data_IF_225452781816
#
_entry.id   IF_225452781816
#
_cell.length_a   1.000
_cell.length_b   1.000
_cell.length_c   1.000
_cell.angle_alpha   90.00
_cell.angle_beta   90.00
_cell.angle_gamma   90.00
#
_symmetry.space_group_name_H-M   'P 1'
#
loop_
_entity.id
_entity.type
_entity.pdbx_description
1 polymer ?
#
# COMPACT_ATOMS: atom_id res chain seq x y z
N UNK A 1 2.73 19.54 0.18
CA UNK A 1 1.95 19.17 -0.63
C UNK A 1 0.85 18.93 0.58
N UNK A 2 -0.70 19.41 0.00
CA UNK A 2 -1.91 19.85 0.81
C UNK A 2 -2.71 19.07 0.11
N UNK A 3 -3.75 18.69 1.37
CA UNK A 3 -4.66 18.02 0.79
C UNK A 3 -6.15 19.29 0.96
N UNK A 4 -6.77 19.38 0.48
CA UNK A 4 -8.14 20.29 -0.23
C UNK A 4 -9.39 19.57 -0.13
N UNK A 5 -10.35 19.47 0.13
CA UNK A 5 -11.40 18.92 0.34
C UNK A 5 -12.33 20.34 0.29
N UNK A 6 -13.51 19.61 -0.49
CA UNK A 6 -14.50 20.34 -0.92
C UNK A 6 -15.75 20.15 0.17
N UNK A 7 -16.76 21.09 0.98
CA UNK A 7 -17.91 20.89 1.63
C UNK A 7 -18.45 19.68 0.90
N UNK A 8 -18.71 18.42 1.34
CA UNK A 8 -19.31 17.06 0.26
C UNK A 8 -21.08 17.32 0.46
N UNK A 9 -21.65 18.54 1.31
CA UNK A 9 -23.17 18.87 1.35
C UNK A 9 -22.96 20.23 -0.01
N UNK A 10 -22.17 20.76 -0.32
CA UNK A 10 -22.17 21.72 -1.11
C UNK A 10 -21.88 21.44 -2.79
N UNK A 11 -20.97 20.58 -2.64
CA UNK A 11 -20.29 20.04 -3.70
C UNK A 11 -19.88 18.17 -4.10
N UNK A 12 -20.83 17.53 -4.91
CA UNK A 12 -20.18 15.87 -4.68
C UNK A 12 -19.73 16.07 -6.17
N UNK A 13 -19.12 15.14 -6.71
CA UNK A 13 -18.36 14.50 -7.79
C UNK A 13 -19.81 13.63 -8.51
N UNK A 14 -20.58 13.67 -9.40
CA UNK A 14 -21.80 12.93 -10.47
C UNK A 14 -20.96 12.82 -11.60
N UNK A 15 -20.80 11.30 -11.75
CA UNK A 15 -20.84 10.34 -13.19
C UNK A 15 -21.42 10.98 -14.28
N UNK A 16 -20.74 11.25 -15.41
CA UNK A 16 -21.40 12.02 -16.56
C UNK A 16 -21.20 13.31 -16.49
N UNK A 17 -21.02 14.13 -15.55
CA UNK A 17 -20.72 15.79 -15.30
C UNK A 17 -19.17 15.88 -15.52
N UNK A 18 -18.85 16.98 -16.09
CA UNK A 18 -17.40 17.43 -16.31
C UNK A 18 -16.83 18.70 -15.35
N UNK A 19 -15.69 18.45 -15.38
CA UNK A 19 -15.17 19.07 -14.23
C UNK A 19 -13.96 20.28 -14.59
N UNK A 20 -13.39 20.97 -14.38
CA UNK A 20 -12.06 21.35 -15.11
C UNK A 20 -11.01 21.71 -13.60
N UNK A 21 -9.99 22.05 -13.00
CA UNK A 21 -9.24 22.69 -11.93
C UNK A 21 -8.78 23.90 -12.52
N UNK A 22 -9.44 24.84 -12.20
CA UNK A 22 -7.96 26.19 -11.92
C UNK A 22 -7.89 26.48 -10.93
N UNK A 23 -6.06 27.34 -10.70
CA UNK A 23 -5.56 27.85 -9.85
C UNK A 23 -4.84 28.77 -9.96
N UNK A 24 -5.07 29.76 -9.33
CA UNK A 24 -4.40 30.97 -9.10
C UNK A 24 -3.36 31.19 -8.13
N UNK A 25 -2.53 31.45 -8.73
CA UNK A 25 -0.65 31.13 -7.83
C UNK A 25 -0.56 32.80 -8.42
N UNK A 26 -0.39 33.68 -7.42
CA UNK A 26 -0.04 35.25 -7.47
C UNK A 26 -0.91 35.84 -9.27
N UNK A 27 0.11 36.02 -10.07
CA UNK A 27 -0.51 36.59 -11.06
C UNK A 27 -0.83 35.33 -12.13
N UNK A 28 0.19 34.19 -11.74
CA UNK A 28 -0.16 32.88 -12.66
C UNK A 28 -1.57 32.23 -12.35
N UNK A 29 -2.68 31.69 -13.73
CA UNK A 29 -3.57 30.90 -13.44
C UNK A 29 -3.37 29.56 -14.41
N UNK A 30 -3.83 28.71 -13.86
CA UNK A 30 -3.85 27.45 -14.21
C UNK A 30 -4.55 26.73 -14.27
N UNK A 31 -5.11 26.14 -15.76
CA UNK A 31 -6.23 25.61 -16.28
C UNK A 31 -6.55 24.25 -16.71
N UNK A 32 -7.04 23.36 -16.37
CA UNK A 32 -7.53 22.43 -17.35
C UNK A 32 -8.59 22.39 -18.09
N UNK A 33 -9.04 21.31 -19.38
CA UNK A 33 -10.17 21.07 -19.69
C UNK A 33 -11.05 20.59 -19.44
N UNK A 34 -12.22 20.42 -19.51
CA UNK A 34 -13.02 19.97 -18.80
C UNK A 34 -12.94 18.39 -18.91
N UNK A 35 -12.92 18.04 -17.97
CA UNK A 35 -12.73 16.25 -17.97
C UNK A 35 -14.23 15.77 -17.14
N UNK A 36 -14.47 14.07 -18.13
CA UNK A 36 -15.58 13.54 -17.66
C UNK A 36 -15.35 12.89 -16.49
N UNK A 37 -16.50 12.72 -15.71
CA UNK A 37 -16.25 11.74 -14.26
C UNK A 37 -16.89 10.52 -14.95
N UNK A 38 -16.21 9.34 -15.53
CA UNK A 38 -17.25 8.17 -16.02
C UNK A 38 -17.01 7.26 -14.70
N UNK A 39 -18.58 6.37 -15.00
CA UNK A 39 -18.76 5.94 -13.71
C UNK A 39 -17.79 4.99 -13.92
N UNK A 40 -17.29 4.07 -12.50
CA UNK A 40 -16.70 3.07 -11.72
C UNK A 40 -18.13 1.98 -11.69
N UNK A 41 -17.35 0.77 -12.20
CA UNK A 41 -17.96 -0.79 -11.89
C UNK A 41 -17.74 -0.73 -10.00
N UNK A 42 -18.58 -1.53 -9.55
CA UNK A 42 -18.00 -2.25 -8.70
C UNK A 42 -17.05 -3.56 -8.80
N UNK A 43 -15.95 -3.65 -7.39
CA UNK A 43 -14.96 -4.91 -7.60
C UNK A 43 -15.88 -6.07 -7.66
N UNK A 44 -15.88 -7.18 -8.38
CA UNK A 44 -16.28 -8.05 -8.96
C UNK A 44 -15.89 -9.25 -7.44
N UNK A 45 -14.91 -9.19 -7.30
CA UNK A 45 -14.09 -10.55 -6.80
C UNK A 45 -12.76 -9.61 -6.38
N UNK A 46 -12.01 -9.87 -5.22
CA UNK A 46 -10.72 -9.36 -4.35
C UNK A 46 -10.31 -10.47 -3.51
N UNK A 47 -9.71 -11.32 -4.19
CA UNK A 47 -8.99 -12.50 -3.89
C UNK A 47 -7.76 -13.12 -3.85
N UNK A 48 -7.30 -14.64 -3.34
CA UNK A 48 -6.02 -14.53 -3.40
C UNK A 48 -5.45 -15.98 -3.09
N UNK A 49 -4.26 -16.23 -3.97
CA UNK A 49 -3.77 -17.85 -3.78
C UNK A 49 -2.79 -17.65 -3.66
N UNK A 50 -2.46 -18.24 -2.20
CA UNK A 50 -1.25 -19.07 -1.74
C UNK A 50 -0.17 -19.89 -2.41
N UNK A 51 1.08 -19.39 -2.56
CA UNK A 51 1.77 -19.89 -3.67
C UNK A 51 3.42 -20.43 -3.00
N UNK A 52 3.62 -21.77 -3.74
CA UNK A 52 5.29 -22.08 -3.36
C UNK A 52 6.22 -21.34 -3.95
N UNK A 53 7.07 -20.50 -3.46
CA UNK A 53 7.87 -19.76 -4.17
C UNK A 53 9.18 -20.26 -4.71
N UNK A 54 9.68 -21.35 -4.03
CA UNK A 54 10.86 -22.38 -4.47
C UNK A 54 10.90 -23.22 -5.34
N UNK A 55 9.64 -24.14 -5.66
CA UNK A 55 9.50 -25.27 -6.10
C UNK A 55 9.49 -26.13 -5.20
N UNK A 56 10.23 -26.21 -4.37
CA UNK A 56 10.61 -27.03 -3.35
C UNK A 56 9.71 -28.31 -3.25
N UNK A 57 9.50 -29.50 -3.05
CA UNK A 57 8.42 -30.38 -3.01
C UNK A 57 8.79 -30.88 -1.82
N UNK A 58 9.68 -31.13 -1.24
CA UNK A 58 10.37 -31.09 0.23
C UNK A 58 9.79 -30.38 1.01
N UNK A 59 8.62 -31.23 1.95
CA UNK A 59 7.88 -29.97 3.23
C UNK A 59 8.53 -29.75 4.02
N UNK A 60 9.92 -29.94 4.70
CA UNK A 60 11.01 -28.91 5.44
C UNK A 60 11.37 -27.63 4.68
N UNK A 61 11.29 -27.52 3.42
CA UNK A 61 12.27 -26.25 2.61
C UNK A 61 10.83 -25.70 2.03
N UNK A 62 9.77 -25.92 2.21
CA UNK A 62 8.77 -25.04 1.28
C UNK A 62 8.36 -23.40 1.99
N UNK A 63 8.48 -22.89 0.81
CA UNK A 63 8.52 -21.21 1.14
C UNK A 63 7.60 -20.92 0.65
N UNK A 64 6.57 -20.08 1.02
CA UNK A 64 5.19 -19.73 0.42
C UNK A 64 5.33 -18.49 0.49
N UNK A 65 4.21 -18.25 -0.33
CA UNK A 65 3.79 -16.34 -0.60
C UNK A 65 2.45 -16.39 -1.06
N UNK A 66 1.99 -15.15 -1.44
CA UNK A 66 0.71 -14.63 -1.41
C UNK A 66 0.80 -14.09 -2.79
N UNK A 67 -0.32 -14.36 -3.75
CA UNK A 67 -0.57 -13.68 -4.95
C UNK A 67 -2.03 -13.30 -4.96
N UNK A 68 -2.05 -11.76 -4.69
CA UNK A 68 -4.05 -11.70 -4.26
C UNK A 68 -4.18 -11.03 -6.44
N UNK A 69 -5.56 -11.43 -6.37
CA UNK A 69 -6.15 -10.89 -7.70
C UNK A 69 -7.33 -10.26 -7.51
N UNK A 70 -7.80 -9.37 -8.36
CA UNK A 70 -9.05 -8.81 -8.82
C UNK A 70 -9.71 -8.96 -10.08
N UNK A 71 -10.92 -9.32 -9.57
CA UNK A 71 -11.81 -9.21 -10.75
C UNK A 71 -13.00 -7.98 -10.51
N UNK A 72 -13.00 -7.72 -12.40
CA UNK A 72 -13.66 -6.58 -12.48
C UNK A 72 -14.76 -6.61 -13.52
N UNK A 73 -16.25 -5.88 -13.54
CA UNK A 73 -16.88 -6.58 -14.96
C UNK A 73 -17.65 -4.99 -15.03
N UNK A 74 -17.64 -3.84 -16.14
CA UNK A 74 -18.88 -3.26 -16.47
C UNK A 74 -19.99 -3.69 -17.36
N UNK A 75 -20.91 -4.14 -17.14
CA UNK A 75 -21.83 -4.18 -17.95
C UNK A 75 -22.45 -3.51 -18.62
N UNK A 76 -22.57 -2.08 -18.18
CA UNK A 76 -23.08 -1.03 -19.35
C UNK A 76 -21.78 -0.28 -20.70
N UNK A 77 -20.53 -0.58 -19.83
CA UNK A 77 -19.13 -0.75 -21.04
C UNK A 77 -18.94 0.77 -21.45
N UNK A 78 -19.26 1.56 -20.00
CA UNK A 78 -18.90 3.04 -20.46
C UNK A 78 -17.54 2.90 -19.94
N UNK A 79 -16.86 2.07 -18.73
CA UNK A 79 -15.45 1.87 -18.15
C UNK A 79 -14.99 0.79 -18.82
N UNK A 80 -13.71 1.74 -19.85
CA UNK A 80 -12.82 1.01 -20.89
C UNK A 80 -11.58 0.99 -20.22
N UNK A 81 -11.27 2.01 -19.41
CA UNK A 81 -10.05 2.00 -18.66
C UNK A 81 -10.02 1.95 -17.51
N UNK A 82 -9.13 1.15 -16.53
CA UNK A 82 -9.22 0.69 -15.64
C UNK A 82 -7.96 1.29 -14.76
N UNK A 83 -7.85 1.66 -13.60
CA UNK A 83 -6.89 1.94 -12.74
C UNK A 83 -7.27 1.75 -11.49
N UNK A 84 -6.01 0.61 -10.68
CA UNK A 84 -6.00 0.39 -9.02
C UNK A 84 -5.25 1.32 -8.09
N UNK A 85 -5.47 0.98 -7.21
CA UNK A 85 -4.63 1.52 -6.64
C UNK A 85 -4.93 0.58 -4.81
N UNK A 86 -3.59 0.35 -4.06
CA UNK A 86 -3.99 -0.22 -2.97
C UNK A 86 -3.12 0.08 -1.62
N UNK A 87 -4.37 0.18 -0.33
CA UNK A 87 -3.46 0.43 0.82
C UNK A 87 -3.10 -0.79 1.42
N UNK A 88 -2.05 -1.18 1.69
CA UNK A 88 -1.80 -2.81 2.56
C UNK A 88 -1.93 -2.11 4.06
N UNK A 89 -2.33 -3.37 5.09
CA UNK A 89 -2.50 -2.86 6.53
C UNK A 89 -2.40 -4.29 7.12
N UNK A 90 -1.14 -4.63 8.14
CA UNK A 90 -0.86 -5.86 8.56
C UNK A 90 -0.28 -5.77 10.04
N UNK A 91 -0.73 -6.51 10.74
CA UNK A 91 -0.29 -6.85 11.81
C UNK A 91 1.00 -7.58 12.28
N UNK A 92 1.74 -6.43 12.69
CA UNK A 92 3.45 -6.64 13.24
C UNK A 92 3.92 -6.91 14.88
N UNK A 93 4.20 -8.32 14.69
CA UNK A 93 4.02 -9.08 16.73
C UNK A 93 5.60 -8.76 16.44
N UNK A 94 6.19 -8.44 17.27
CA UNK A 94 7.62 -8.82 18.23
C UNK A 94 7.32 -9.98 19.17
N UNK A 95 8.23 -10.78 18.89
CA UNK A 95 8.56 -12.18 19.46
C UNK A 95 8.49 -12.08 20.84
N UNK A 96 8.83 -10.99 21.54
CA UNK A 96 9.37 -10.96 22.81
C UNK A 96 8.21 -10.26 23.88
N UNK A 97 8.29 -10.18 24.90
CA UNK A 97 7.64 -10.05 25.95
C UNK A 97 7.51 -8.49 26.73
N UNK A 98 7.22 -7.85 25.39
CA UNK A 98 7.25 -6.85 25.80
C UNK A 98 5.87 -5.55 25.57
N UNK A 99 5.90 -4.67 26.25
CA UNK A 99 4.54 -3.79 26.70
C UNK A 99 4.10 -3.76 25.10
N UNK A 100 4.64 -2.77 24.28
CA UNK A 100 4.22 -2.69 22.86
C UNK A 100 4.63 -3.29 22.17
N UNK A 101 4.33 -4.82 21.93
CA UNK A 101 4.80 -5.76 20.80
C UNK A 101 3.72 -6.06 20.12
N UNK A 102 2.42 -5.15 19.76
CA UNK A 102 1.26 -5.36 18.76
C UNK A 102 1.30 -4.21 18.28
N UNK A 103 1.06 -4.40 16.48
CA UNK A 103 1.73 -2.47 16.24
C UNK A 103 0.67 -3.31 14.84
N UNK A 104 0.27 -1.88 14.30
CA UNK A 104 -0.17 -2.44 12.56
C UNK A 104 0.59 -1.24 11.60
N UNK A 105 0.66 -1.82 10.59
CA UNK A 105 1.44 -1.34 9.48
C UNK A 105 0.62 -0.77 8.73
N UNK A 106 0.92 0.44 8.18
CA UNK A 106 0.01 1.12 7.09
C UNK A 106 1.02 1.24 6.02
N UNK A 107 0.52 0.65 4.41
CA UNK A 107 1.48 1.17 3.51
C UNK A 107 0.68 1.40 2.07
N UNK A 108 0.65 2.34 1.64
CA UNK A 108 0.37 2.79 0.00
C UNK A 108 1.10 2.45 -1.01
N UNK A 109 0.18 1.94 -2.17
CA UNK A 109 1.07 1.25 -3.26
C UNK A 109 1.49 2.13 -4.18
N UNK A 110 2.96 2.18 -4.49
CA UNK A 110 3.45 2.58 -5.40
C UNK A 110 3.39 2.62 -6.67
N UNK A 111 2.92 1.65 -6.95
CA UNK A 111 2.99 0.55 -8.18
C UNK A 111 1.39 1.27 -9.19
N UNK A 112 2.04 1.16 -10.58
CA UNK A 112 1.04 2.11 -11.07
C UNK A 112 0.41 0.65 -12.25
N UNK A 113 -0.81 0.31 -11.36
CA UNK A 113 -1.71 -0.97 -11.98
C UNK A 113 -2.78 -0.05 -12.91
N UNK A 114 -2.93 -0.39 -14.13
CA UNK A 114 -3.99 0.09 -15.46
C UNK A 114 -4.33 -1.00 -16.08
N UNK A 115 -5.04 -1.19 -16.92
CA UNK A 115 -5.78 -1.87 -17.70
C UNK A 115 -6.19 -1.35 -18.78
N UNK A 116 -6.53 -1.95 -19.90
CA UNK A 116 -7.04 -1.58 -21.11
C UNK A 116 -8.23 -2.24 -21.65
N UNK A 117 -9.47 -2.13 -21.43
CA UNK A 117 -10.61 -2.99 -21.79
C UNK A 117 -11.17 -2.83 -23.46
N UNK A 118 -10.94 -1.76 -24.13
CA UNK A 118 -11.54 -0.72 -25.50
C UNK A 118 -11.36 -2.24 -26.14
N UNK A 119 -10.05 -3.20 -26.34
CA UNK A 119 -10.10 -3.39 -27.73
C UNK A 119 -11.11 -5.15 -27.50
N UNK A 120 -11.67 -5.12 -25.98
CA UNK A 120 -12.62 -6.50 -25.59
C UNK A 120 -14.07 -5.81 -26.38
N UNK A 121 -14.78 -6.75 -26.44
CA UNK A 121 -16.24 -7.08 -26.70
C UNK A 121 -16.80 -6.55 -25.46
N UNK A 122 -16.36 -7.46 -24.27
CA UNK A 122 -16.64 -6.68 -23.03
C UNK A 122 -15.74 -5.93 -21.75
N UNK A 123 -16.18 -5.29 -21.58
CA UNK A 123 -15.64 -4.61 -20.13
C UNK A 123 -15.22 -5.15 -19.18
N UNK A 124 -14.34 -6.43 -19.28
CA UNK A 124 -14.45 -7.27 -18.20
C UNK A 124 -12.54 -7.64 -18.15
N UNK A 125 -12.44 -7.50 -16.83
CA UNK A 125 -10.86 -7.77 -15.96
C UNK A 125 -11.07 -9.31 -15.56
N UNK A 126 -10.11 -10.18 -15.54
CA UNK A 126 -10.24 -11.52 -14.99
C UNK A 126 -8.97 -11.44 -14.23
N UNK A 127 -8.88 -11.85 -13.14
CA UNK A 127 -7.45 -12.58 -12.70
C UNK A 127 -6.30 -11.60 -12.50
N UNK A 128 -6.63 -10.01 -12.45
CA UNK A 128 -5.30 -9.12 -12.64
C UNK A 128 -4.88 -9.30 -11.47
N UNK A 129 -3.48 -9.37 -11.51
CA UNK A 129 -2.26 -9.39 -10.63
C UNK A 129 -2.24 -7.88 -10.12
N UNK A 130 -2.88 -7.83 -8.44
CA UNK A 130 -2.75 -6.57 -7.66
C UNK A 130 -1.42 -6.47 -7.38
N UNK A 131 -1.12 -7.72 -6.43
CA UNK A 131 0.07 -7.29 -5.64
C UNK A 131 0.60 -8.94 -5.23
N UNK A 132 2.27 -9.29 -5.16
CA UNK A 132 2.35 -10.59 -4.75
C UNK A 132 3.36 -10.16 -3.78
N UNK A 133 3.03 -11.29 -2.55
CA UNK A 133 3.79 -10.53 -1.54
C UNK A 133 4.69 -12.30 -1.22
N UNK A 134 6.01 -11.94 -1.16
CA UNK A 134 6.90 -12.60 -1.33
C UNK A 134 6.86 -13.10 0.65
N UNK A 135 7.62 -14.33 0.92
CA UNK A 135 8.26 -15.05 2.43
C UNK A 135 9.55 -13.81 3.16
N UNK A 136 9.73 -12.65 1.97
CA UNK A 136 10.57 -12.08 2.72
C UNK A 136 10.21 -11.01 3.33
N UNK A 137 9.36 -10.87 3.72
CA UNK A 137 8.52 -9.71 4.76
C UNK A 137 7.41 -10.04 5.78
N UNK A 138 7.85 -9.57 6.86
CA UNK A 138 6.25 -10.31 7.94
C UNK A 138 5.07 -10.04 7.34
N UNK A 139 4.66 -8.91 6.45
CA UNK A 139 3.69 -9.07 5.66
C UNK A 139 2.36 -10.01 6.16
N UNK A 140 3.06 -11.61 6.15
CA UNK A 140 2.28 -12.74 5.86
C UNK A 140 2.24 -13.39 7.28
N UNK A 141 3.15 -12.93 8.33
CA UNK A 141 3.57 -13.66 9.72
C UNK A 141 1.81 -13.76 10.83
N UNK A 142 1.27 -12.60 10.31
CA UNK A 142 0.07 -12.51 11.35
C UNK A 142 -1.20 -12.31 10.40
N UNK A 143 -2.19 -10.93 10.84
CA UNK A 143 -3.40 -11.08 9.78
C UNK A 143 -3.07 -9.97 9.02
N UNK A 144 -2.99 -10.09 7.77
CA UNK A 144 -2.95 -9.04 6.45
C UNK A 144 -4.14 -8.46 6.29
N UNK A 145 -4.52 -7.29 5.65
CA UNK A 145 -5.51 -6.78 5.08
C UNK A 145 -4.91 -5.92 3.50
N UNK A 146 -5.61 -6.08 2.84
CA UNK A 146 -5.37 -4.77 2.04
C UNK A 146 -6.76 -4.40 1.06
N UNK A 147 -7.07 -2.89 0.95
CA UNK A 147 -7.65 -1.97 0.25
C UNK A 147 -7.69 -1.35 -0.93
N UNK A 148 -8.44 -2.12 -1.95
CA UNK A 148 -8.34 -1.77 -3.56
C UNK A 148 -9.30 -0.52 -3.69
N UNK A 149 -8.46 0.56 -4.40
CA UNK A 149 -9.49 1.30 -4.56
C UNK A 149 -9.42 1.13 -6.18
N UNK A 150 -10.93 1.12 -6.91
CA UNK A 150 -11.04 0.98 -8.28
C UNK A 150 -11.10 2.52 -9.07
N UNK A 151 -10.83 2.87 -9.98
CA UNK A 151 -10.76 3.70 -10.69
C UNK A 151 -11.11 3.79 -12.47
N UNK A 152 -12.28 4.76 -12.36
CA UNK A 152 -12.95 4.44 -14.40
C UNK A 152 -11.93 6.08 -14.90
N UNK A 153 -10.92 5.76 -15.88
CA UNK A 153 -10.18 6.05 -17.06
C UNK A 153 -10.91 6.66 -17.90
N UNK A 154 -10.66 7.92 -18.23
CA UNK A 154 -10.76 8.07 -19.82
C UNK A 154 -9.52 7.97 -20.42
N UNK A 155 -9.34 8.07 -21.82
CA UNK A 155 -8.35 7.60 -22.66
C UNK A 155 -7.05 7.85 -21.92
N UNK A 156 -6.99 9.90 -22.19
CA UNK A 156 -6.12 10.38 -22.19
C UNK A 156 -5.20 10.22 -21.04
N UNK A 157 -6.23 10.05 -20.02
CA UNK A 157 -5.88 9.87 -18.43
C UNK A 157 -5.02 8.49 -18.70
N UNK A 158 -5.74 7.04 -19.23
CA UNK A 158 -5.08 5.97 -19.47
C UNK A 158 -4.05 6.18 -19.82
N UNK A 159 -3.65 6.89 -20.88
CA UNK A 159 -2.33 7.07 -21.73
C UNK A 159 -1.38 7.82 -20.63
N UNK A 160 -1.59 8.68 -20.41
CA UNK A 160 -1.02 9.82 -19.72
C UNK A 160 -0.23 8.66 -18.00
N UNK A 161 -1.24 7.52 -17.21
CA UNK A 161 -0.42 6.75 -16.45
C UNK A 161 0.46 5.52 -17.34
N UNK A 162 0.10 5.04 -18.70
CA UNK A 162 0.74 4.65 -19.14
C UNK A 162 2.13 4.80 -19.50
N UNK A 163 2.48 6.35 -20.02
CA UNK A 163 3.48 7.19 -19.44
C UNK A 163 4.23 7.18 -18.27
N UNK A 164 3.42 7.15 -16.96
CA UNK A 164 4.01 7.35 -15.65
C UNK A 164 5.01 5.50 -15.70
N UNK A 165 4.06 4.35 -15.66
CA UNK A 165 4.41 3.07 -15.70
C UNK A 165 6.23 3.20 -16.60
N UNK A 166 5.95 3.63 -17.69
CA UNK A 166 6.37 3.08 -18.58
C UNK A 166 8.23 3.82 -18.02
N UNK A 167 8.00 5.06 -17.69
CA UNK A 167 9.61 5.84 -17.19
C UNK A 167 9.46 5.04 -15.98
N UNK A 168 8.97 4.58 -14.70
CA UNK A 168 8.93 4.11 -13.79
C UNK A 168 9.79 2.76 -13.49
N UNK A 169 9.40 1.83 -14.84
CA UNK A 169 9.58 0.44 -14.95
C UNK A 169 10.93 0.39 -15.93
N UNK A 170 11.49 1.91 -16.08
CA UNK A 170 12.51 1.76 -16.92
C UNK A 170 13.72 2.60 -16.33
N UNK A 171 13.24 3.31 -15.00
CA UNK A 171 14.71 4.22 -14.31
C UNK A 171 15.00 2.82 -13.69
N UNK A 172 16.47 2.79 -13.91
CA UNK A 172 17.36 1.92 -13.09
C UNK A 172 18.47 0.67 -13.67
N UNK A 173 17.92 1.08 -15.08
CA UNK A 173 18.75 0.09 -15.94
C UNK A 173 20.12 0.63 -16.74
N UNK A 174 21.16 -0.05 -16.92
CA UNK A 174 22.57 0.37 -17.05
C UNK A 174 22.57 1.72 -18.45
N UNK A 175 21.48 1.62 -19.54
CA UNK A 175 20.78 2.02 -20.18
C UNK A 175 19.64 2.86 -20.13
N UNK A 176 19.50 4.14 -19.25
CA UNK A 176 18.73 4.66 -18.55
C UNK A 176 18.30 5.46 -19.72
N UNK A 177 16.57 5.58 -19.76
CA UNK A 177 16.19 7.01 -20.57
C UNK A 177 16.26 8.17 -19.61
N UNK A 178 16.43 8.89 -20.18
CA UNK A 178 16.48 10.48 -19.66
C UNK A 178 14.99 10.55 -19.27
N UNK A 179 14.56 10.67 -18.06
CA UNK A 179 13.42 10.99 -17.77
C UNK A 179 12.92 12.13 -18.48
N UNK A 180 11.96 12.20 -19.89
CA UNK A 180 11.19 13.13 -20.18
C UNK A 180 9.95 13.53 -19.19
N UNK A 181 9.64 14.84 -19.23
CA UNK A 181 8.37 15.67 -18.61
C UNK A 181 7.42 14.75 -18.82
N UNK A 182 6.58 14.22 -18.53
CA UNK A 182 5.44 13.68 -18.53
C UNK A 182 4.47 14.76 -18.64
N UNK A 183 4.13 15.13 -19.88
CA UNK A 183 3.07 15.98 -20.09
C UNK A 183 1.89 15.74 -19.73
N UNK A 184 0.86 16.85 -18.41
CA UNK A 184 -0.05 16.58 -18.19
C UNK A 184 -0.90 17.00 -18.86
N UNK A 185 -2.69 17.17 -18.02
CA UNK A 185 -3.53 18.52 -18.72
C UNK A 185 -3.62 19.57 -18.22
N UNK A 186 -2.62 20.12 -16.94
CA UNK A 186 -2.88 21.27 -16.77
C UNK A 186 -1.73 22.37 -17.67
N UNK A 187 -2.17 23.49 -17.76
CA UNK A 187 -1.48 24.43 -18.96
C UNK A 187 -1.94 25.55 -18.04
N UNK A 188 -0.68 26.55 -18.22
CA UNK A 188 -0.97 28.34 -17.99
C UNK A 188 -1.22 29.03 -18.74
N UNK A 189 -2.35 29.25 -18.45
CA UNK A 189 -3.37 29.97 -19.49
C UNK A 189 -2.26 31.66 -19.57
N UNK A 190 -1.42 32.29 -18.57
CA UNK A 190 -1.02 33.23 -18.58
C UNK A 190 0.50 33.35 -19.30
N UNK A 191 1.14 31.90 -19.46
CA UNK A 191 2.48 31.64 -19.95
C UNK A 191 2.30 30.75 -20.59
N UNK A 192 2.15 30.45 -21.82
CA UNK A 192 1.63 29.42 -22.37
C UNK A 192 3.03 28.67 -22.87
N UNK A 193 4.23 29.22 -22.49
CA UNK A 193 5.69 28.54 -22.70
C UNK A 193 5.99 27.52 -21.65
N UNK A 194 5.36 28.15 -20.38
CA UNK A 194 5.64 27.44 -19.07
C UNK A 194 5.34 26.29 -18.95
N UNK A 195 6.20 25.16 -18.58
CA UNK A 195 6.01 23.45 -18.24
C UNK A 195 5.62 23.24 -17.32
N UNK A 196 3.99 22.49 -17.26
CA UNK A 196 3.27 22.29 -16.05
C UNK A 196 3.33 20.89 -16.32
N UNK A 197 3.79 20.58 -15.14
CA UNK A 197 4.01 18.93 -14.36
C UNK A 197 2.40 18.79 -13.41
N UNK A 198 2.21 17.18 -14.00
CA UNK A 198 0.82 16.39 -12.95
C UNK A 198 -0.47 17.11 -14.14
N UNK A 199 -1.45 16.31 -12.98
CA UNK A 199 -3.00 15.72 -14.40
C UNK A 199 -3.99 15.75 -13.52
N UNK A 200 -4.45 16.18 -13.80
CA UNK A 200 -5.96 16.26 -12.86
C UNK A 200 -6.67 15.42 -13.33
N UNK A 201 -7.18 14.40 -12.83
CA UNK A 201 -8.16 13.41 -12.83
C UNK A 201 -9.04 13.52 -12.40
N UNK A 202 -10.37 12.86 -12.81
CA UNK A 202 -11.84 12.89 -12.16
C UNK A 202 -12.60 11.31 -12.60
N UNK A 203 -12.65 10.58 -11.09
CA UNK A 203 -13.06 9.47 -11.11
C UNK A 203 -14.18 9.11 -10.19
N UNK A 204 -15.09 8.71 -10.15
CA UNK A 204 -15.63 8.15 -9.21
C UNK A 204 -14.63 6.05 -8.52
N UNK A 205 -15.34 6.01 -7.24
CA UNK A 205 -14.28 5.06 -6.82
C UNK A 205 -15.04 3.86 -6.20
N UNK A 206 -14.57 2.79 -6.61
CA UNK A 206 -15.22 1.86 -6.13
C UNK A 206 -13.75 1.18 -5.58
N UNK A 207 -14.66 0.64 -4.48
CA UNK A 207 -13.60 -0.21 -3.04
C UNK A 207 -14.18 -1.21 -2.62
N UNK A 208 -12.89 -2.43 -2.78
CA UNK A 208 -13.01 -3.46 -2.17
C UNK A 208 -11.96 -3.98 -0.96
N UNK A 209 -12.21 -4.69 0.43
CA UNK A 209 -11.21 -4.99 1.21
C UNK A 209 -11.25 -6.57 1.44
N UNK A 210 -9.94 -6.79 1.29
CA UNK A 210 -9.63 -8.38 1.73
C UNK A 210 -9.00 -8.38 3.17
N UNK A 211 -9.07 -9.46 3.77
CA UNK A 211 -8.50 -9.78 5.01
C UNK A 211 -7.53 -11.82 4.37
N UNK A 212 -6.46 -11.68 5.44
CA UNK A 212 -6.04 -13.05 5.10
C UNK A 212 -5.00 -13.40 6.36
N UNK A 213 -5.82 -14.25 7.18
CA UNK A 213 -5.28 -15.14 8.21
C UNK A 213 -4.46 -16.38 7.90
N UNK A 214 -4.36 -16.49 7.07
CA UNK A 214 -3.75 -17.72 6.63
C UNK A 214 -2.56 -17.88 6.75
N UNK A 215 -2.08 -19.41 7.20
CA UNK A 215 -0.39 -19.25 7.63
C UNK A 215 0.40 -19.46 6.31
N UNK A 216 1.19 -19.09 6.47
CA UNK A 216 2.30 -19.10 5.06
C UNK A 216 3.48 -19.71 6.17
N UNK A 217 4.42 -21.03 4.71
CA UNK A 217 5.89 -21.36 5.42
C UNK A 217 6.60 -21.24 4.97
N UNK A 218 7.80 -21.58 5.76
CA UNK A 218 9.28 -20.44 4.91
C UNK A 218 9.21 -18.91 5.71
N UNK A 219 8.30 -18.47 6.05
CA UNK A 219 8.97 -17.14 6.74
C UNK A 219 10.03 -16.95 7.59
N UNK A 220 11.17 -16.45 7.27
CA UNK A 220 12.25 -15.90 8.10
C UNK A 220 11.55 -15.43 9.34
N UNK A 221 12.52 -16.15 10.52
CA UNK A 221 12.90 -15.37 11.98
C UNK A 221 13.00 -14.12 11.92
N UNK A 222 12.27 -12.85 11.15
CA UNK A 222 12.64 -11.32 10.84
C UNK A 222 13.67 -10.63 12.47
N UNK A 223 13.49 -11.14 13.71
CA UNK A 223 14.04 -10.78 15.01
C UNK A 223 15.21 -11.20 15.26
N UNK A 224 16.15 -11.73 14.34
CA UNK A 224 17.02 -12.88 15.41
C UNK A 224 18.30 -12.06 15.82
N UNK A 225 18.38 -10.85 15.24
CA UNK A 225 19.32 -10.00 16.17
C UNK A 225 19.25 -9.19 17.17
N UNK A 226 18.15 -9.46 17.47
CA UNK A 226 17.41 -8.46 19.12
C UNK A 226 18.11 -9.04 19.95
N UNK A 227 18.87 -9.99 20.50
CA UNK A 227 19.48 -10.17 21.66
C UNK A 227 20.53 -9.78 21.59
N UNK A 228 21.33 -8.86 22.29
CA UNK A 228 21.92 -8.23 21.93
C UNK A 228 23.19 -8.42 23.23
N UNK A 229 22.54 -9.12 24.63
CA UNK A 229 23.84 -9.31 25.29
C UNK A 229 22.73 -9.90 26.69
N UNK A 230 22.99 -10.46 27.86
CA UNK A 230 22.80 -11.27 28.61
C UNK A 230 23.30 -10.78 30.22
N UNK A 231 21.78 -10.33 31.11
CA UNK A 231 22.99 -9.94 32.42
C UNK A 231 22.42 -10.41 33.23
N UNK A 232 23.36 -10.75 33.99
CA UNK A 232 23.19 -11.51 35.45
C UNK A 232 23.12 -10.66 36.52
N UNK A 233 22.45 -11.22 37.74
CA UNK A 233 22.72 -10.93 39.18
C UNK A 233 21.54 -9.64 39.54
N UNK A 234 21.53 -8.39 38.99
CA UNK A 234 20.77 -7.62 39.80
C UNK A 234 20.62 -6.44 38.33
N UNK A 235 19.33 -6.31 38.18
CA UNK A 235 19.20 -5.44 36.46
C UNK A 235 20.01 -4.03 37.35
N UNK A 236 20.65 -3.33 36.76
CA UNK A 236 20.78 -1.92 36.96
C UNK A 236 19.93 -0.65 37.01
N UNK A 237 19.90 -0.34 38.22
CA UNK A 237 18.66 0.36 38.43
C UNK A 237 19.03 1.63 37.48
N UNK A 238 18.34 1.75 36.44
CA UNK A 238 18.17 2.47 34.99
C UNK A 238 18.76 3.94 35.18
N UNK A 239 20.55 4.12 35.17
CA UNK A 239 21.02 5.17 34.68
C UNK A 239 20.69 6.03 33.51
N UNK A 240 19.70 6.77 33.89
CA UNK A 240 19.01 7.60 32.74
C UNK A 240 19.58 7.94 31.62
N UNK A 241 19.86 7.22 30.77
CA UNK A 241 19.16 7.20 29.15
C UNK A 241 19.35 6.27 28.46
N UNK A 242 18.17 5.43 27.49
CA UNK A 242 18.08 5.02 26.28
C UNK A 242 19.12 3.46 26.00
N UNK A 243 19.98 2.79 26.85
CA UNK A 243 21.24 2.41 25.57
C UNK A 243 20.82 1.10 25.63
N UNK A 244 19.97 0.81 26.50
CA UNK A 244 19.29 -1.22 26.27
C UNK A 244 17.73 -1.11 26.57
N UNK A 245 17.43 -1.89 26.39
CA UNK A 245 15.87 -2.98 26.69
C UNK A 245 15.62 -4.17 27.42
N UNK A 246 14.87 -4.82 27.76
CA UNK A 246 15.38 -6.05 28.61
C UNK A 246 14.02 -6.45 27.76
N UNK A 247 14.11 -7.59 26.99
CA UNK A 247 13.26 -8.58 25.86
C UNK A 247 12.93 -9.37 26.54
N UNK A 248 13.27 -10.23 27.17
CA UNK A 248 13.20 -11.41 28.16
C UNK A 248 13.69 -11.20 29.86
N UNK A 249 12.53 -11.46 30.62
CA UNK A 249 12.98 -11.13 32.20
C UNK A 249 12.85 -12.57 32.62
N UNK A 250 14.07 -13.13 33.27
CA UNK A 250 13.79 -14.42 34.03
C UNK A 250 14.90 -13.92 35.72
N UNK A 251 14.35 -12.84 36.29
CA UNK A 251 14.58 -12.38 37.47
C UNK A 251 14.16 -13.33 38.64
N UNK A 252 13.08 -14.42 38.74
CA UNK A 252 12.57 -15.14 39.31
C UNK A 252 13.43 -16.61 38.95
N UNK A 253 14.30 -16.35 38.58
CA UNK A 253 14.78 -18.20 38.56
C UNK A 253 16.15 -17.82 39.59
N UNK A 254 16.80 -19.00 40.29
CA UNK A 254 17.86 -19.16 40.86
C UNK A 254 18.75 -18.58 40.97
N UNK A 255 19.40 -18.30 39.51
CA UNK A 255 20.21 -17.09 39.26
C UNK A 255 19.24 -16.11 38.24
N UNK A 256 19.37 -15.31 38.28
CA UNK A 256 18.40 -14.26 37.90
C UNK A 256 19.34 -13.87 36.60
N UNK A 257 18.75 -14.00 35.71
CA UNK A 257 19.14 -13.06 34.15
C UNK A 257 18.07 -12.57 33.62
N UNK A 258 18.48 -11.67 32.24
CA UNK A 258 17.77 -10.84 31.40
C UNK A 258 18.35 -10.75 30.32
N UNK A 259 17.46 -11.11 29.03
CA UNK A 259 17.95 -10.34 27.71
C UNK A 259 17.91 -8.95 27.56
N UNK A 260 18.83 -8.70 27.14
CA UNK A 260 18.72 -7.42 26.57
C UNK A 260 19.00 -7.09 24.94
N UNK A 261 18.48 -6.00 24.63
CA UNK A 261 18.31 -5.45 23.38
C UNK A 261 18.90 -3.61 23.09
N UNK A 262 20.06 -3.81 22.47
CA UNK A 262 20.28 -2.06 21.99
C UNK A 262 19.37 -1.48 20.74
N UNK A 263 18.37 -2.70 20.21
CA UNK A 263 17.31 -2.03 18.90
C UNK A 263 16.29 -1.72 19.80
N UNK A 264 16.02 -0.59 19.56
CA UNK A 264 14.32 0.12 20.16
C UNK A 264 13.41 -0.90 19.42
N UNK A 265 13.49 -1.06 18.18
CA UNK A 265 13.01 -1.67 17.34
C UNK A 265 12.09 -3.06 17.66
N UNK A 266 13.34 -3.81 18.64
CA UNK A 266 13.01 -5.12 19.13
C UNK A 266 12.12 -5.35 20.60
N UNK A 267 12.13 -3.46 20.92
CA UNK A 267 11.11 -3.73 22.41
C UNK A 267 10.27 -2.88 22.01
N UNK A 268 10.07 -2.10 21.39
CA UNK A 268 9.12 -1.41 20.85
C UNK A 268 8.50 -1.22 19.45
N UNK A 269 7.40 -1.71 19.24
CA UNK A 269 6.97 -2.00 17.42
C UNK A 269 6.37 -0.78 17.24
N UNK A 270 6.06 0.36 17.86
CA UNK A 270 5.85 1.69 17.19
C UNK A 270 7.00 2.47 16.67
N UNK A 271 8.07 1.74 16.91
CA UNK A 271 9.17 2.43 15.55
C UNK A 271 8.67 2.15 14.30
N UNK A 272 7.80 1.61 14.10
CA UNK A 272 7.29 1.00 12.36
C UNK A 272 5.78 1.43 12.24
N UNK A 273 5.41 0.86 13.33
CA UNK A 273 3.85 1.04 13.42
C UNK A 273 3.32 1.74 14.16
N UNK A 274 1.68 1.97 14.80
CA UNK A 274 0.90 2.40 15.24
C UNK A 274 0.13 1.08 16.41
N UNK A 275 0.48 1.12 17.53
CA UNK A 275 -0.48 0.52 18.70
C UNK A 275 -1.78 0.40 18.48
N UNK A 276 -2.39 1.37 18.04
CA UNK A 276 -3.82 2.02 17.74
C UNK A 276 -4.46 0.84 16.39
N UNK A 277 -5.32 -0.09 16.78
CA UNK A 277 -5.91 -0.77 16.01
C UNK A 277 -7.11 -0.16 14.67
N UNK A 278 -6.83 -0.20 13.60
CA UNK A 278 -7.80 0.62 12.24
C UNK A 278 -8.84 -0.33 12.58
N UNK A 279 -10.10 0.60 12.63
CA UNK A 279 -11.28 0.08 12.75
C UNK A 279 -11.76 -0.90 12.38
N UNK A 280 -11.59 -0.69 10.60
CA UNK A 280 -12.04 -2.01 9.66
C UNK A 280 -11.56 -3.31 10.16
N UNK A 281 -10.44 -3.32 11.22
CA UNK A 281 -9.83 -4.62 11.90
C UNK A 281 -10.84 -5.06 12.78
N UNK A 282 -11.55 -4.07 13.76
CA UNK A 282 -12.48 -4.77 14.60
C UNK A 282 -13.76 -5.20 14.15
N UNK A 283 -14.15 -4.65 12.72
CA UNK A 283 -15.62 -5.14 12.29
C UNK A 283 -15.19 -6.08 11.40
N UNK A 284 -13.67 -6.81 11.04
CA UNK A 284 -13.57 -8.07 11.02
C UNK A 284 -13.46 -9.40 11.57
N UNK A 285 -12.85 -8.55 12.77
CA UNK A 285 -13.19 -9.54 14.03
C UNK A 285 -14.51 -9.55 14.70
N UNK A 286 -15.38 -8.86 14.63
CA UNK A 286 -16.35 -9.52 15.20
C UNK A 286 -17.69 -8.98 13.69
N UNK A 287 -17.70 -9.73 13.19
CA UNK A 287 -18.66 -9.60 11.71
C UNK A 287 -19.94 -9.51 11.64
#
# INVERSE_FOLDING_TARGET
>A
PGTYSTDSLTFRGQPGSKYSLRIILGNKIYETDPVEMIPVPAVNSLYYEKVNINGSTDTTEIEEGCKIYLDSYDPSGRCRYFRWTYTETWEYRIPYNVVNKICYVTENSDEVLIRNTSQFTQARVTKYPVLFITNKSDRLKETYSILVNQYSLNRNEYDFWARVRNVSENVGNLYDITPFAIQGNIRCVTDPDETVLGYFSVSAVARKRLFIRERFRGLPHFMTYCATDTLYGTLPETGLNSDYWVIEDFGDETEPFWVVTTYKECADCTTRGTSIMPSFWYEYLNP
#
